data_IF_190439338721
#
_entry.id   IF_190439338721
#
_cell.length_a   1.000
_cell.length_b   1.000
_cell.length_c   1.000
_cell.angle_alpha   90.00
_cell.angle_beta   90.00
_cell.angle_gamma   90.00
#
_symmetry.space_group_name_H-M   'P 1'
#
loop_
_entity.id
_entity.type
_entity.pdbx_description
1 polymer ?
#
# COMPACT_ATOMS: atom_id res chain seq x y z
N UNK A 1 41.84 38.04 -37.60
CA UNK A 1 40.57 37.35 -37.11
C UNK A 1 40.60 35.97 -36.74
N UNK A 2 39.84 36.39 -35.56
CA UNK A 2 39.08 34.97 -34.51
C UNK A 2 39.85 34.97 -33.22
N UNK A 3 39.36 35.79 -32.48
CA UNK A 3 38.53 35.92 -31.41
C UNK A 3 38.50 34.74 -30.32
N UNK A 4 38.91 34.21 -29.40
CA UNK A 4 37.93 34.91 -27.76
C UNK A 4 38.83 34.86 -26.56
N UNK A 5 38.00 35.79 -25.43
CA UNK A 5 38.01 36.08 -24.11
C UNK A 5 37.74 35.06 -23.58
N UNK A 6 39.19 35.06 -22.39
CA UNK A 6 39.31 34.31 -21.21
C UNK A 6 39.29 34.86 -20.22
N UNK A 7 38.27 35.35 -19.12
CA UNK A 7 38.24 35.91 -18.09
C UNK A 7 38.04 34.96 -16.80
N UNK A 8 39.36 35.76 -16.11
CA UNK A 8 39.79 34.74 -15.05
C UNK A 8 38.69 35.13 -13.69
N UNK A 9 38.73 34.45 -12.15
CA UNK A 9 37.89 34.36 -11.51
C UNK A 9 38.41 34.71 -10.08
N UNK A 10 38.40 36.18 -9.59
CA UNK A 10 38.90 36.64 -8.48
C UNK A 10 38.15 35.87 -7.01
N UNK A 11 38.98 35.29 -6.04
CA UNK A 11 38.80 34.75 -4.99
C UNK A 11 39.08 35.98 -3.92
N UNK A 12 38.10 36.52 -2.73
CA UNK A 12 38.54 37.78 -2.26
C UNK A 12 38.13 36.91 -0.86
N UNK A 13 38.92 36.59 0.68
CA UNK A 13 38.76 36.26 1.95
C UNK A 13 39.00 37.55 2.63
N UNK A 14 38.42 38.03 3.22
CA UNK A 14 38.10 39.09 4.26
C UNK A 14 38.51 38.28 5.97
N UNK A 15 39.40 38.81 6.93
CA UNK A 15 39.45 39.05 7.96
C UNK A 15 38.23 39.26 8.95
N UNK A 16 37.86 39.03 10.07
CA UNK A 16 37.05 39.64 10.84
C UNK A 16 37.99 40.16 12.00
N UNK A 17 37.98 41.39 11.99
CA UNK A 17 38.96 41.79 13.14
C UNK A 17 37.29 42.49 14.70
N UNK A 18 37.47 41.83 15.66
CA UNK A 18 36.71 42.30 16.48
C UNK A 18 36.94 43.73 17.49
N UNK A 19 35.87 44.42 17.25
CA UNK A 19 36.14 45.58 18.83
C UNK A 19 34.66 45.23 19.55
N UNK A 20 34.43 45.95 20.42
CA UNK A 20 33.18 45.67 21.54
C UNK A 20 32.69 46.81 22.16
N UNK A 21 31.77 47.32 22.07
CA UNK A 21 30.32 47.77 22.93
C UNK A 21 29.51 46.93 23.75
N UNK A 22 29.06 47.28 25.05
CA UNK A 22 27.85 46.63 25.72
C UNK A 22 26.69 47.72 25.40
N UNK A 23 26.02 47.25 25.52
CA UNK A 23 24.67 47.78 25.87
C UNK A 23 23.19 46.55 25.17
N UNK A 24 22.44 45.90 26.22
CA UNK A 24 21.32 45.30 26.47
C UNK A 24 20.88 43.63 26.58
N UNK A 25 21.69 43.40 27.46
CA UNK A 25 21.74 42.34 28.11
C UNK A 25 20.56 42.32 29.18
N UNK A 26 19.54 42.66 28.85
CA UNK A 26 18.30 42.44 30.21
C UNK A 26 16.97 42.32 29.60
N UNK A 27 16.56 42.60 28.37
CA UNK A 27 14.94 42.44 27.88
C UNK A 27 14.74 41.32 26.69
N UNK A 28 16.20 41.25 26.45
CA UNK A 28 15.31 39.38 26.08
C UNK A 28 15.45 38.07 26.77
N UNK A 29 14.86 37.93 28.24
CA UNK A 29 14.53 36.94 28.57
C UNK A 29 12.55 37.08 28.89
N UNK A 30 12.00 37.35 27.44
CA UNK A 30 10.92 37.08 27.33
C UNK A 30 10.71 35.27 27.11
N UNK A 31 10.32 34.96 28.63
CA UNK A 31 10.03 33.67 28.66
C UNK A 31 8.90 33.48 27.15
N UNK A 32 9.57 32.81 26.24
CA UNK A 32 8.51 32.31 24.77
C UNK A 32 7.86 30.99 25.51
N UNK A 33 6.55 31.02 25.60
CA UNK A 33 5.70 29.96 26.00
C UNK A 33 5.78 28.96 24.89
N UNK A 34 6.15 28.17 25.57
CA UNK A 34 6.35 26.79 24.42
C UNK A 34 4.63 26.19 24.89
N UNK A 35 4.22 27.26 23.54
CA UNK A 35 2.89 26.47 23.29
C UNK A 35 3.47 25.01 23.13
N UNK A 36 2.53 23.84 23.48
CA UNK A 36 2.29 22.76 23.51
C UNK A 36 1.52 22.67 21.61
N UNK A 37 2.17 22.79 20.70
CA UNK A 37 1.53 22.13 19.83
C UNK A 37 1.57 20.45 20.01
N UNK A 38 -0.30 20.68 20.06
CA UNK A 38 -1.24 19.60 19.92
C UNK A 38 -0.36 18.57 18.98
N UNK A 39 -0.02 17.21 19.27
CA UNK A 39 0.82 16.29 18.17
C UNK A 39 0.56 16.51 17.34
N UNK A 40 0.54 16.94 15.94
CA UNK A 40 -0.05 16.87 14.33
C UNK A 40 -0.45 15.16 14.11
N UNK A 41 -1.45 14.97 13.76
CA UNK A 41 -1.83 13.79 13.51
C UNK A 41 -1.08 13.51 12.55
N UNK A 42 -1.12 11.98 12.32
CA UNK A 42 -0.30 11.48 11.62
C UNK A 42 -1.29 10.95 10.25
N UNK A 43 -0.77 10.63 8.50
CA UNK A 43 -1.59 10.54 8.14
C UNK A 43 -2.37 9.45 8.22
N UNK A 44 -1.79 8.61 8.87
CA UNK A 44 -2.39 7.02 9.33
C UNK A 44 -3.90 7.63 10.60
N UNK A 45 -3.65 8.42 11.53
CA UNK A 45 -4.53 8.58 12.29
C UNK A 45 -5.37 9.71 11.50
N UNK A 46 -4.93 10.23 10.52
CA UNK A 46 -6.00 11.34 9.78
C UNK A 46 -7.18 10.40 8.90
N UNK A 47 -6.35 9.55 8.35
CA UNK A 47 -7.36 8.48 7.46
C UNK A 47 -8.34 7.78 8.61
N UNK A 48 -7.99 7.67 9.54
CA UNK A 48 -8.92 6.85 10.37
C UNK A 48 -9.57 7.24 11.42
N UNK A 49 -9.69 9.15 11.70
CA UNK A 49 -10.32 9.99 12.67
C UNK A 49 -10.95 11.10 12.34
N UNK A 50 -10.38 11.54 11.04
CA UNK A 50 -10.73 12.40 10.39
C UNK A 50 -12.54 12.55 9.88
N UNK A 51 -12.26 10.86 9.30
CA UNK A 51 -13.68 11.11 8.25
C UNK A 51 -14.70 9.61 9.21
N UNK A 52 -15.34 9.52 9.07
CA UNK A 52 -16.57 8.15 9.17
C UNK A 52 -16.25 7.05 8.43
N UNK A 53 -15.13 6.15 9.68
CA UNK A 53 -14.76 5.05 9.01
C UNK A 53 -15.48 3.87 9.40
N UNK A 54 -15.65 2.73 8.54
CA UNK A 54 -16.28 1.42 8.98
C UNK A 54 -14.97 0.01 9.39
N UNK A 55 -15.17 -0.11 9.69
CA UNK A 55 -14.12 -1.17 10.35
C UNK A 55 -14.66 -2.26 10.56
N UNK A 56 -13.72 -3.16 10.10
CA UNK A 56 -14.01 -5.14 10.23
C UNK A 56 -12.38 -5.13 10.10
N UNK A 57 -12.14 -5.94 11.59
CA UNK A 57 -11.01 -6.49 12.56
C UNK A 57 -11.30 -7.90 12.08
N UNK A 58 -10.31 -8.30 11.81
CA UNK A 58 -10.08 -9.89 11.64
C UNK A 58 -8.24 -10.24 12.56
N UNK A 59 -8.29 -11.81 12.46
CA UNK A 59 -7.06 -11.83 13.27
C UNK A 59 -5.73 -11.77 12.41
N UNK A 60 -5.71 -11.89 10.87
CA UNK A 60 -4.87 -11.76 10.34
C UNK A 60 -4.47 -10.06 9.88
N UNK A 61 -5.92 -9.88 9.58
CA UNK A 61 -5.61 -8.19 9.11
C UNK A 61 -7.13 -7.03 9.59
N UNK A 62 -6.99 -5.89 9.28
CA UNK A 62 -8.21 -5.10 9.82
C UNK A 62 -8.59 -3.95 8.39
N UNK A 63 -9.79 -4.62 8.38
CA UNK A 63 -10.58 -3.65 6.75
C UNK A 63 -10.78 -2.35 7.47
N UNK A 64 -10.74 -1.23 6.52
CA UNK A 64 -11.31 0.08 7.01
C UNK A 64 -11.72 1.01 5.66
N UNK A 65 -12.97 1.28 5.86
CA UNK A 65 -13.79 1.63 4.67
C UNK A 65 -13.94 3.61 5.36
N UNK A 66 -12.99 4.23 4.37
CA UNK A 66 -13.21 5.61 4.71
C UNK A 66 -13.06 6.11 3.23
N UNK A 67 -14.19 7.07 3.23
CA UNK A 67 -14.13 8.36 2.56
C UNK A 67 -14.84 7.59 0.96
N UNK A 68 -15.08 6.87 0.82
CA UNK A 68 -15.51 5.50 -0.68
C UNK A 68 -14.44 4.51 -0.83
N UNK A 69 -13.04 4.92 -0.42
CA UNK A 69 -12.51 4.15 -0.25
C UNK A 69 -11.56 3.06 0.86
N UNK A 70 -10.96 1.60 0.29
CA UNK A 70 -10.61 0.64 1.24
C UNK A 70 -9.02 0.59 1.64
N UNK A 71 -8.88 0.66 3.02
CA UNK A 71 -7.77 0.76 3.82
C UNK A 71 -7.06 -0.61 4.30
N UNK A 72 -6.12 -1.10 4.64
CA UNK A 72 -5.77 -2.87 4.73
C UNK A 72 -4.88 -1.74 5.97
N UNK A 73 -4.85 -2.41 7.15
CA UNK A 73 -4.28 -2.29 8.35
C UNK A 73 -3.67 -3.79 8.34
N UNK A 74 -2.06 -3.92 7.90
CA UNK A 74 -1.75 -5.16 8.30
C UNK A 74 -0.62 -5.32 9.58
N UNK A 75 -0.61 -6.16 10.35
CA UNK A 75 0.05 -6.40 11.87
C UNK A 75 1.48 -6.72 10.81
N UNK A 76 2.42 -6.33 10.97
CA UNK A 76 4.02 -6.73 10.83
C UNK A 76 4.28 -8.43 10.95
N UNK A 77 3.63 -8.75 12.19
CA UNK A 77 3.69 -10.44 12.33
C UNK A 77 3.06 -11.31 11.05
N UNK A 78 1.97 -10.46 10.42
CA UNK A 78 1.56 -11.39 8.75
C UNK A 78 2.18 -10.59 8.23
N UNK A 79 3.05 -10.15 7.77
CA UNK A 79 3.54 -10.17 6.59
C UNK A 79 4.67 -11.34 6.26
N UNK A 80 4.46 -11.50 5.10
CA UNK A 80 4.81 -13.09 5.00
C UNK A 80 4.42 -14.28 5.05
N UNK A 81 2.83 -14.12 5.48
CA UNK A 81 2.17 -15.14 5.83
C UNK A 81 1.48 -15.12 4.72
N UNK A 82 1.12 -16.79 4.55
CA UNK A 82 0.10 -17.26 3.27
C UNK A 82 -1.56 -16.79 3.86
N UNK A 83 -1.68 -15.99 2.48
CA UNK A 83 -3.20 -15.62 1.80
C UNK A 83 -4.01 -16.03 0.99
N UNK A 84 -5.20 -16.42 1.19
CA UNK A 84 -5.94 -16.66 0.10
C UNK A 84 -7.22 -16.17 -0.38
N UNK A 85 -7.15 -15.11 -1.15
CA UNK A 85 -8.48 -14.75 -1.40
C UNK A 85 -9.41 -15.32 -2.47
N UNK A 86 -10.64 -15.47 -2.65
CA UNK A 86 -11.49 -15.98 -3.54
C UNK A 86 -12.35 -14.79 -3.18
N UNK A 87 -13.32 -14.92 -4.73
CA UNK A 87 -14.10 -13.75 -5.38
C UNK A 87 -15.49 -14.77 -5.69
N UNK A 88 -16.68 -14.16 -4.64
CA UNK A 88 -18.36 -15.09 -5.72
C UNK A 88 -19.09 -13.82 -5.70
N UNK A 89 -19.96 -14.08 -6.63
CA UNK A 89 -21.12 -13.53 -6.85
C UNK A 89 -22.27 -13.81 -5.90
N UNK A 90 -22.25 -12.11 -5.27
CA UNK A 90 -23.14 -11.96 -4.64
C UNK A 90 -25.15 -12.00 -4.54
N UNK A 91 -24.80 -11.10 -6.05
CA UNK A 91 -25.93 -10.56 -7.01
C UNK A 91 -25.84 -10.62 -8.30
N UNK A 92 -26.45 -10.81 -9.18
CA UNK A 92 -26.65 -10.47 -10.65
C UNK A 92 -27.83 -9.85 -10.51
N UNK A 93 -28.06 -9.12 -11.90
CA UNK A 93 -29.41 -8.69 -12.60
C UNK A 93 -29.56 -9.39 -14.04
N UNK A 94 -28.69 -10.60 -14.19
CA UNK A 94 -29.15 -10.88 -15.23
C UNK A 94 -28.52 -12.73 -15.11
N UNK A 95 -29.04 -13.78 -14.66
CA UNK A 95 -28.61 -14.79 -13.98
C UNK A 95 -27.82 -15.77 -15.02
N UNK A 96 -28.09 -15.06 -16.63
CA UNK A 96 -27.29 -15.97 -17.41
C UNK A 96 -25.66 -15.41 -17.83
N UNK A 97 -25.45 -14.59 -16.91
CA UNK A 97 -24.02 -13.84 -16.89
C UNK A 97 -23.15 -14.71 -15.79
N UNK A 98 -24.22 -15.34 -14.83
CA UNK A 98 -23.60 -16.14 -13.70
C UNK A 98 -24.42 -16.03 -12.61
N UNK A 99 -24.14 -17.22 -11.71
CA UNK A 99 -24.84 -17.47 -10.77
C UNK A 99 -24.67 -17.09 -9.47
N UNK A 100 -25.30 -16.40 -8.54
CA UNK A 100 -25.29 -16.71 -7.04
C UNK A 100 -24.33 -17.47 -6.49
N UNK A 101 -23.05 -17.10 -6.00
CA UNK A 101 -22.37 -18.20 -5.42
C UNK A 101 -21.48 -19.08 -6.71
N UNK A 102 -21.47 -18.66 -7.62
CA UNK A 102 -20.45 -18.48 -8.69
C UNK A 102 -18.87 -18.13 -8.39
N UNK A 103 -18.07 -18.80 -8.93
CA UNK A 103 -16.55 -18.10 -8.50
C UNK A 103 -16.20 -18.49 -9.85
N UNK A 104 -15.12 -16.97 -11.10
CA UNK A 104 -15.22 -16.73 -12.25
C UNK A 104 -13.56 -17.42 -11.85
N UNK A 105 -12.96 -17.29 -11.20
CA UNK A 105 -11.80 -17.27 -11.14
C UNK A 105 -11.02 -18.56 -9.88
N UNK A 106 -9.89 -19.44 -10.16
CA UNK A 106 -9.31 -20.15 -8.98
C UNK A 106 -9.04 -18.77 -7.89
N UNK A 107 -9.33 -19.33 -6.25
CA UNK A 107 -8.37 -19.17 -5.36
C UNK A 107 -7.26 -18.35 -5.06
N UNK A 108 -6.69 -17.03 -5.17
CA UNK A 108 -5.24 -16.83 -5.65
C UNK A 108 -4.51 -16.62 -3.81
N UNK A 109 -3.46 -17.39 -4.27
CA UNK A 109 -2.61 -17.50 -2.93
C UNK A 109 -1.29 -16.73 -3.53
N UNK A 110 -1.25 -15.70 -1.80
CA UNK A 110 -0.23 -14.84 -1.85
C UNK A 110 0.05 -14.20 -0.65
N UNK A 111 0.64 -13.58 -0.74
CA UNK A 111 2.04 -12.73 0.54
C UNK A 111 1.76 -11.53 0.57
N UNK A 112 1.69 -10.69 1.45
CA UNK A 112 1.56 -9.55 1.93
C UNK A 112 3.54 -9.18 2.36
N UNK A 113 4.65 -8.71 1.41
CA UNK A 113 5.43 -8.72 1.74
C UNK A 113 5.85 -7.52 2.11
N UNK A 114 7.11 -6.81 2.51
CA UNK A 114 7.28 -5.35 2.83
C UNK A 114 9.04 -5.14 1.51
N UNK A 115 8.94 -4.59 0.18
CA UNK A 115 9.94 -4.33 -0.16
C UNK A 115 10.23 -3.02 -0.27
N UNK A 116 11.65 -2.77 0.53
CA UNK A 116 12.00 -1.26 0.26
C UNK A 116 10.83 -0.08 1.44
N UNK A 117 10.34 0.66 0.95
CA UNK A 117 9.20 1.49 1.43
C UNK A 117 7.75 1.34 1.15
N UNK A 118 7.63 0.07 0.14
CA UNK A 118 6.31 -0.30 -0.46
C UNK A 118 5.81 -1.48 0.39
N UNK A 119 4.48 -2.38 0.73
CA UNK A 119 4.56 -3.09 0.77
C UNK A 119 3.45 -3.87 -1.17
N UNK A 120 4.04 -4.75 -0.78
CA UNK A 120 3.73 -5.42 -2.54
C UNK A 120 3.37 -7.18 -1.97
N UNK A 121 2.04 -7.18 -2.65
CA UNK A 121 1.54 -8.82 -3.00
C UNK A 121 2.33 -9.23 -3.90
N UNK A 122 2.88 -10.34 -3.28
CA UNK A 122 3.43 -11.63 -3.76
C UNK A 122 2.68 -12.59 -3.99
N UNK A 123 2.85 -13.29 -5.29
CA UNK A 123 1.70 -14.31 -5.64
C UNK A 123 2.90 -15.44 -5.28
N UNK A 124 2.15 -16.44 -4.50
CA UNK A 124 3.13 -17.46 -4.13
C UNK A 124 3.10 -18.76 -5.25
N UNK A 125 4.66 -18.88 -5.41
CA UNK A 125 4.88 -19.66 -6.40
C UNK A 125 4.61 -21.21 -5.77
N UNK A 126 3.58 -22.06 -6.53
CA UNK A 126 3.42 -23.73 -6.44
C UNK A 126 3.96 -24.61 -7.46
N UNK A 127 4.52 -24.12 -8.20
CA UNK A 127 4.97 -24.66 -9.54
C UNK A 127 6.09 -25.55 -9.10
N UNK A 128 6.80 -25.56 -8.06
CA UNK A 128 7.86 -26.73 -7.68
C UNK A 128 7.80 -27.33 -6.43
N UNK A 129 7.42 -28.34 -6.65
CA UNK A 129 7.60 -29.71 -5.75
C UNK A 129 8.86 -30.20 -5.62
N UNK A 130 9.50 -30.30 -4.27
CA UNK A 130 10.74 -30.57 -4.24
C UNK A 130 11.00 -32.21 -3.69
N UNK A 131 10.94 -33.16 -4.28
CA UNK A 131 10.72 -34.59 -3.22
C UNK A 131 11.85 -35.07 -2.53
N UNK A 132 13.44 -33.94 -2.79
CA UNK A 132 14.18 -34.81 -1.98
C UNK A 132 15.36 -33.25 -1.81
N UNK A 133 14.96 -32.47 -0.66
CA UNK A 133 15.25 -31.21 -0.78
C UNK A 133 16.81 -31.53 0.42
N UNK A 134 18.11 -31.17 -0.80
CA UNK A 134 19.51 -30.91 -0.26
C UNK A 134 19.32 -29.23 -0.24
N UNK A 135 20.86 -29.10 0.21
CA UNK A 135 20.82 -27.30 0.64
C UNK A 135 21.06 -26.65 -0.99
N UNK A 136 21.90 -27.71 -1.53
CA UNK A 136 22.06 -27.05 -3.04
C UNK A 136 20.78 -26.43 -4.14
N UNK A 137 20.10 -28.23 -4.06
CA UNK A 137 18.80 -28.17 -4.64
C UNK A 137 17.91 -26.95 -3.79
N UNK A 138 17.41 -26.57 -2.48
CA UNK A 138 16.87 -25.86 -1.89
C UNK A 138 17.39 -24.16 -2.16
N UNK A 139 18.48 -24.35 -2.42
CA UNK A 139 19.11 -22.55 -2.72
C UNK A 139 18.70 -22.52 -4.61
N UNK A 140 19.04 -23.36 -5.37
CA UNK A 140 18.76 -23.11 -6.71
C UNK A 140 17.03 -22.95 -6.68
N UNK A 141 16.51 -23.90 -5.97
CA UNK A 141 14.96 -23.54 -5.97
C UNK A 141 14.50 -22.19 -5.43
N UNK A 142 15.68 -21.28 -4.47
CA UNK A 142 14.98 -20.62 -4.12
C UNK A 142 15.24 -19.42 -4.73
N UNK A 143 16.28 -19.60 -5.45
CA UNK A 143 16.64 -18.04 -6.27
C UNK A 143 15.98 -18.47 -8.25
N UNK A 144 15.63 -19.43 -8.44
CA UNK A 144 14.56 -19.71 -9.91
C UNK A 144 13.54 -20.09 -9.57
N UNK A 145 12.79 -20.02 -8.91
CA UNK A 145 11.15 -20.24 -8.45
C UNK A 145 10.88 -18.77 -7.31
N UNK A 146 11.23 -17.75 -7.48
CA UNK A 146 10.53 -16.90 -6.31
C UNK A 146 9.16 -16.36 -6.78
N UNK A 147 8.65 -15.89 -5.86
CA UNK A 147 7.39 -15.28 -6.06
C UNK A 147 7.26 -14.01 -7.02
N UNK A 148 5.92 -13.80 -7.46
CA UNK A 148 5.94 -13.40 -8.88
C UNK A 148 5.06 -11.81 -7.52
N UNK A 149 5.73 -10.88 -7.52
CA UNK A 149 5.20 -9.56 -7.50
C UNK A 149 4.14 -9.22 -8.19
N UNK A 150 3.68 -8.95 -7.49
CA UNK A 150 1.78 -8.43 -8.74
C UNK A 150 1.69 -7.45 -8.52
N UNK A 151 1.15 -6.92 -7.23
CA UNK A 151 0.23 -5.60 -6.97
C UNK A 151 1.60 -4.45 -5.67
N UNK A 152 1.62 -3.38 -5.91
CA UNK A 152 2.28 -2.33 -4.91
C UNK A 152 1.10 -1.96 -4.64
N UNK A 153 1.23 -1.81 -2.94
CA UNK A 153 0.11 -0.79 -2.77
C UNK A 153 0.72 0.17 -1.58
N UNK A 154 0.25 1.87 -1.54
CA UNK A 154 0.93 2.68 -1.13
C UNK A 154 0.56 2.76 0.41
N UNK A 155 1.66 2.89 1.01
CA UNK A 155 1.76 2.74 2.41
C UNK A 155 1.65 4.61 2.95
N UNK A 156 0.29 4.20 3.08
CA UNK A 156 -0.05 5.92 4.08
C UNK A 156 -0.01 6.11 5.56
N UNK A 157 1.22 5.11 6.49
CA UNK A 157 1.45 5.15 7.80
C UNK A 157 1.48 3.92 8.68
N UNK A 158 2.44 3.92 9.61
CA UNK A 158 2.59 2.97 10.58
C UNK A 158 1.74 3.29 11.63
N UNK A 159 0.94 2.60 12.58
CA UNK A 159 0.62 2.56 13.77
C UNK A 159 1.55 3.49 14.54
N UNK A 160 1.28 4.03 16.28
CA UNK A 160 2.27 4.67 17.07
C UNK A 160 2.89 3.63 17.40
N UNK A 161 2.47 2.62 17.72
CA UNK A 161 2.96 1.83 18.38
C UNK A 161 4.35 0.72 17.07
N UNK A 162 4.18 1.24 16.20
CA UNK A 162 4.48 0.53 14.32
C UNK A 162 4.21 -0.64 14.19
N UNK A 163 3.33 -1.56 15.17
CA UNK A 163 3.65 -2.64 15.09
C UNK A 163 2.31 -2.79 13.59
N UNK A 164 1.57 -2.37 13.01
CA UNK A 164 1.04 -2.20 11.97
C UNK A 164 1.59 -1.12 10.85
N UNK A 165 1.26 -1.39 9.72
CA UNK A 165 0.88 -0.65 8.30
C UNK A 165 0.07 -0.42 7.85
N UNK A 166 -0.38 0.67 7.05
CA UNK A 166 -2.20 0.76 7.20
C UNK A 166 -1.55 1.13 5.44
N UNK A 167 -2.24 0.46 4.66
CA UNK A 167 -1.85 0.29 2.81
C UNK A 167 -3.30 0.59 2.20
N UNK A 168 -3.31 1.50 1.55
CA UNK A 168 -4.32 1.98 0.72
C UNK A 168 -4.56 1.02 -1.13
N UNK A 169 -5.94 -0.30 -0.64
CA UNK A 169 -6.09 -0.84 -1.58
C UNK A 169 -7.20 -0.79 -2.30
N UNK A 170 -7.80 0.48 -2.46
CA UNK A 170 -8.24 1.05 -3.46
C UNK A 170 -8.37 0.60 -4.68
N UNK A 171 -7.45 0.94 -5.69
CA UNK A 171 -7.11 0.48 -6.84
C UNK A 171 -7.75 -1.30 -6.95
N UNK A 172 -7.18 -1.72 -6.20
CA UNK A 172 -6.74 -3.32 -6.33
C UNK A 172 -8.76 -3.49 -6.00
N UNK A 173 -9.75 -3.14 -5.26
CA UNK A 173 -11.10 -3.68 -5.32
C UNK A 173 -11.62 -2.91 -5.97
N UNK A 174 -11.65 -1.49 -6.40
CA UNK A 174 -12.39 -0.69 -6.90
C UNK A 174 -11.83 -0.31 -8.64
N UNK A 175 -11.13 -1.01 -9.16
CA UNK A 175 -11.00 -0.77 -10.16
C UNK A 175 -11.19 -2.53 -10.97
N UNK A 176 -11.06 -2.36 -12.09
CA UNK A 176 -11.15 -3.69 -13.19
C UNK A 176 -9.47 -4.49 -12.89
N UNK A 177 -9.72 -5.70 -12.74
CA UNK A 177 -9.31 -6.62 -12.72
C UNK A 177 -8.23 -7.84 -13.64
N UNK A 178 -7.38 -8.34 -13.92
CA UNK A 178 -7.45 -9.71 -14.84
C UNK A 178 -7.59 -10.64 -13.81
N UNK A 179 -7.40 -10.66 -12.28
CA UNK A 179 -7.74 -12.06 -12.22
C UNK A 179 -8.76 -12.06 -11.16
N UNK A 180 -9.71 -11.54 -11.37
CA UNK A 180 -10.89 -11.45 -10.99
C UNK A 180 -11.88 -10.99 -11.75
N UNK A 181 -11.98 -11.57 -13.26
CA UNK A 181 -13.34 -11.16 -14.29
C UNK A 181 -14.40 -11.43 -13.44
N UNK A 182 -15.29 -10.70 -13.42
CA UNK A 182 -16.43 -10.68 -13.32
C UNK A 182 -17.87 -11.37 -14.03
N UNK A 183 -17.63 -10.79 -15.47
CA UNK A 183 -18.15 -11.73 -16.28
C UNK A 183 -16.90 -12.69 -17.54
N UNK A 184 -17.17 -13.77 -17.86
CA UNK A 184 -16.00 -14.30 -18.64
C UNK A 184 -15.94 -13.55 -19.90
N UNK A 185 -14.42 -13.75 -20.76
CA UNK A 185 -14.54 -13.39 -21.93
C UNK A 185 -15.23 -14.18 -23.10
N UNK A 186 -15.83 -15.11 -23.02
CA UNK A 186 -16.52 -15.71 -24.25
C UNK A 186 -17.66 -16.39 -22.87
N UNK A 187 -18.97 -15.62 -24.19
CA UNK A 187 -20.30 -16.17 -24.15
C UNK A 187 -20.90 -16.77 -24.95
N UNK A 188 -20.60 -18.32 -24.85
CA UNK A 188 -21.41 -18.74 -26.55
C UNK A 188 -21.00 -18.88 -27.12
N UNK A 189 -19.04 -18.85 -27.15
CA UNK A 189 -18.61 -18.79 -28.28
C UNK A 189 -18.32 -17.25 -29.16
N UNK A 190 -18.40 -16.60 -28.50
CA UNK A 190 -18.60 -14.85 -28.90
C UNK A 190 -17.99 -14.33 -27.81
N UNK A 191 -17.12 -13.98 -28.61
CA UNK A 191 -16.07 -12.69 -27.29
C UNK A 191 -16.72 -11.49 -26.90
N UNK A 192 -16.43 -11.64 -25.91
CA UNK A 192 -17.51 -10.36 -25.36
C UNK A 192 -16.24 -9.48 -24.48
N UNK A 193 -16.16 -8.47 -24.83
CA UNK A 193 -15.46 -7.35 -24.12
C UNK A 193 -16.07 -6.18 -22.76
N UNK A 194 -15.62 -5.70 -21.62
CA UNK A 194 -16.77 -5.84 -20.52
C UNK A 194 -15.63 -4.62 -19.91
N UNK A 195 -16.49 -4.02 -19.53
CA UNK A 195 -15.70 -2.61 -18.53
C UNK A 195 -16.53 -2.56 -17.63
N UNK A 196 -15.62 -2.71 -16.56
CA UNK A 196 -16.16 -1.63 -15.00
C UNK A 196 -16.59 -0.51 -15.39
N UNK A 197 -17.31 -0.08 -14.73
CA UNK A 197 -17.95 1.36 -14.67
C UNK A 197 -17.80 1.66 -13.21
N UNK A 198 -16.35 2.32 -13.06
CA UNK A 198 -16.08 3.25 -11.77
C UNK A 198 -17.33 3.96 -11.09
N UNK A 199 -17.95 4.74 -11.20
CA UNK A 199 -19.01 5.20 -11.18
C UNK A 199 -20.28 4.47 -10.10
N UNK A 200 -20.46 3.18 -10.55
CA UNK A 200 -21.07 2.36 -10.00
C UNK A 200 -20.22 1.43 -8.94
N UNK A 201 -19.53 1.21 -9.26
CA UNK A 201 -18.24 0.72 -8.10
C UNK A 201 -17.92 1.46 -6.95
N UNK A 202 -18.42 0.51 -5.57
CA UNK A 202 -18.24 0.75 -4.75
C UNK A 202 -18.39 -0.05 -3.56
N UNK A 203 -17.63 -0.27 -2.33
CA UNK A 203 -17.76 -0.83 -1.34
C UNK A 203 -18.72 -0.79 -0.24
N UNK A 204 -19.58 -1.86 -0.63
CA UNK A 204 -20.88 -1.63 0.09
C UNK A 204 -20.72 -2.10 1.49
N UNK A 205 -20.17 -3.25 2.10
CA UNK A 205 -20.04 -3.60 3.32
C UNK A 205 -18.71 -4.18 3.75
N UNK A 206 -18.32 -4.10 5.17
CA UNK A 206 -17.41 -5.25 5.75
C UNK A 206 -17.63 -6.27 6.59
N UNK A 207 -16.95 -6.98 6.31
CA UNK A 207 -17.03 -7.99 7.54
C UNK A 207 -15.80 -8.80 8.07
N UNK A 208 -15.89 -9.79 9.19
CA UNK A 208 -14.17 -10.25 9.75
C UNK A 208 -15.31 -11.59 10.51
N UNK A 209 -14.85 -12.49 10.15
CA UNK A 209 -15.35 -13.48 10.69
C UNK A 209 -14.12 -14.64 12.00
N UNK A 210 -15.06 -14.97 12.93
CA UNK A 210 -13.89 -15.85 13.65
C UNK A 210 -13.30 -16.84 13.15
N UNK A 211 -12.25 -17.45 13.07
CA UNK A 211 -11.89 -18.43 12.66
C UNK A 211 -11.90 -19.77 14.18
#
# INVERSE_FOLDING_TARGET
MNKYLLGTLFLAASLFAVQPAEAGIFSFLHKKKTEKKAPQKTSYEKILTDQPVTTAAGPLLTLHKADGKLYIELPKATLGKDFLLGVTLSSVSNASLGTVGFRNSNPVHFRFVRKDSVVVMDLVNTDFLLPTPNAAVQRSAKDNYTNLSFLSFPVKGWSKDSASVLIDASSFFLKDNKFFPVIGDDMNGLSVNTNLDDDLTHIKTLKSFKT
#
